data_IF_581509874272
#
_entry.id   IF_581509874272
#
_cell.length_a   1.000
_cell.length_b   1.000
_cell.length_c   1.000
_cell.angle_alpha   90.00
_cell.angle_beta   90.00
_cell.angle_gamma   90.00
#
_symmetry.space_group_name_H-M   'P 1'
#
loop_
_entity.id
_entity.type
_entity.pdbx_description
1 polymer ?
#
# COMPACT_ATOMS: atom_id res chain seq x y z
N UNK A 1 7.45 -4.51 10.01
CA UNK A 1 7.34 -3.66 9.28
C UNK A 1 7.70 -2.76 9.16
N UNK A 2 6.16 -1.86 10.26
CA UNK A 2 6.90 -0.67 10.81
C UNK A 2 7.18 -0.75 12.20
N UNK A 3 8.22 -1.67 12.63
CA UNK A 3 8.46 -2.38 13.90
C UNK A 3 9.46 -0.81 14.24
N UNK A 4 9.84 -0.08 14.05
CA UNK A 4 10.86 0.81 13.93
C UNK A 4 10.53 2.16 14.21
N UNK A 5 9.40 2.81 14.69
CA UNK A 5 8.75 3.42 15.04
C UNK A 5 9.69 4.83 14.68
N UNK A 6 10.99 4.64 15.35
CA UNK A 6 11.47 6.50 14.86
C UNK A 6 12.49 6.61 13.62
N UNK A 7 12.20 5.39 12.82
CA UNK A 7 12.86 5.56 11.81
C UNK A 7 12.44 4.34 10.33
N UNK A 8 11.67 4.97 9.48
CA UNK A 8 11.30 4.16 8.25
C UNK A 8 9.78 4.06 8.15
N UNK A 9 9.50 4.81 8.56
CA UNK A 9 7.20 5.26 9.12
C UNK A 9 7.75 6.30 8.48
N UNK A 10 8.23 7.05 8.04
CA UNK A 10 7.69 8.30 7.13
C UNK A 10 7.34 8.15 5.75
N UNK A 11 5.59 8.89 5.90
CA UNK A 11 5.33 7.87 4.19
C UNK A 11 4.90 9.12 3.41
N UNK A 12 4.99 8.98 2.32
CA UNK A 12 4.32 9.89 1.45
C UNK A 12 3.25 8.97 0.94
N UNK A 13 1.76 9.61 0.84
CA UNK A 13 0.74 8.70 0.26
C UNK A 13 0.66 8.90 -1.10
N UNK A 14 0.68 8.67 -1.87
CA UNK A 14 0.06 8.48 -3.50
C UNK A 14 -1.34 8.46 -3.39
N UNK A 15 -2.12 8.80 -3.84
CA UNK A 15 -3.31 9.03 -3.76
C UNK A 15 -4.15 9.02 -5.10
N UNK A 16 -4.13 7.73 -6.43
CA UNK A 16 -4.75 7.91 -7.61
C UNK A 16 -6.48 8.19 -6.89
N UNK A 17 -6.99 9.32 -7.76
CA UNK A 17 -8.42 9.21 -7.57
C UNK A 17 -9.45 8.91 -9.24
N UNK A 18 -9.90 8.07 -9.39
CA UNK A 18 -10.77 7.75 -10.33
C UNK A 18 -12.11 8.24 -10.44
N UNK A 19 -13.39 8.08 -11.23
CA UNK A 19 -14.15 8.08 -11.11
C UNK A 19 -15.57 7.67 -9.72
N UNK A 20 -14.91 6.48 -9.82
CA UNK A 20 -15.32 5.70 -9.00
C UNK A 20 -14.94 5.51 -6.78
N UNK A 21 -13.79 6.58 -7.23
CA UNK A 21 -13.16 6.76 -5.96
C UNK A 21 -14.30 7.69 -5.42
N UNK A 22 -14.71 7.14 -3.96
CA UNK A 22 -15.08 8.03 -2.88
C UNK A 22 -14.74 9.30 -2.31
N UNK A 23 -15.25 10.14 -1.94
CA UNK A 23 -14.79 11.68 -1.33
C UNK A 23 -14.28 11.16 -0.15
N UNK A 24 -14.40 10.11 0.54
CA UNK A 24 -13.71 9.84 2.11
C UNK A 24 -12.27 9.04 1.52
N UNK A 25 -12.19 8.57 0.87
CA UNK A 25 -11.09 7.51 0.67
C UNK A 25 -9.51 7.99 0.67
N UNK A 26 -9.05 9.30 0.80
CA UNK A 26 -8.22 9.78 1.45
C UNK A 26 -8.11 9.50 2.74
N UNK A 27 -9.35 10.27 3.27
CA UNK A 27 -8.78 10.08 4.62
C UNK A 27 -8.67 8.85 5.48
N UNK A 28 -9.96 8.18 4.77
CA UNK A 28 -10.01 6.49 4.95
C UNK A 28 -7.91 5.71 4.87
N UNK A 29 -7.82 5.85 3.87
CA UNK A 29 -6.62 5.63 3.85
C UNK A 29 -5.34 6.20 4.83
N UNK A 30 -5.57 7.27 4.94
CA UNK A 30 -4.66 7.85 5.96
C UNK A 30 -4.87 7.57 7.39
N UNK A 31 -6.13 7.35 7.70
CA UNK A 31 -6.06 6.50 9.10
C UNK A 31 -5.26 5.19 9.39
N UNK A 32 -5.84 4.41 7.85
CA UNK A 32 -4.80 3.08 8.07
C UNK A 32 -3.56 2.94 7.87
N UNK A 33 -3.07 4.42 7.43
CA UNK A 33 -1.50 4.56 7.56
C UNK A 33 -1.26 4.38 9.14
N UNK A 34 -2.23 5.44 9.42
CA UNK A 34 -1.51 5.52 11.19
C UNK A 34 -1.90 4.69 12.13
N UNK A 35 -2.65 3.89 10.98
CA UNK A 35 -2.81 2.14 12.45
C UNK A 35 -1.76 1.56 12.31
N UNK A 36 -0.93 1.08 11.26
CA UNK A 36 -0.12 0.90 10.91
C UNK A 36 1.09 1.45 11.33
N UNK A 37 1.67 2.39 11.57
CA UNK A 37 2.62 3.16 12.28
C UNK A 37 3.11 4.41 11.91
N UNK A 38 2.69 4.34 10.59
CA UNK A 38 3.47 5.48 9.36
C UNK A 38 2.88 7.01 9.57
N UNK A 39 3.80 7.77 9.54
CA UNK A 39 4.39 8.94 10.08
C UNK A 39 3.42 9.84 8.50
N UNK A 40 2.77 10.20 8.29
CA UNK A 40 2.46 10.54 6.63
C UNK A 40 2.96 12.28 6.27
N UNK A 41 4.04 12.35 5.95
CA UNK A 41 4.71 13.72 5.43
C UNK A 41 3.93 14.35 4.57
N UNK A 42 3.54 14.16 3.77
CA UNK A 42 2.74 14.18 2.44
C UNK A 42 1.71 13.72 1.57
N UNK A 43 0.76 13.88 0.79
CA UNK A 43 -0.02 13.51 -0.21
C UNK A 43 0.32 14.35 -1.23
N UNK A 44 0.29 13.46 -2.88
CA UNK A 44 0.20 13.43 -4.12
C UNK A 44 -1.03 12.47 -4.49
N UNK A 45 -1.79 13.42 -4.89
CA UNK A 45 -2.92 13.35 -5.65
C UNK A 45 -2.98 12.81 -7.12
N UNK A 46 -3.64 12.18 -7.56
CA UNK A 46 -3.56 11.90 -9.08
C UNK A 46 -4.49 11.85 -9.90
N UNK A 47 -5.56 12.42 -10.01
CA UNK A 47 -6.98 12.20 -10.90
C UNK A 47 -6.64 11.67 -12.67
N UNK A 48 -7.14 10.89 -12.72
CA UNK A 48 -7.56 9.65 -13.50
C UNK A 48 -8.51 8.69 -14.04
N UNK A 49 -8.82 8.92 -15.73
CA UNK A 49 -9.64 8.25 -16.03
C UNK A 49 -9.83 6.93 -15.65
N UNK A 50 -8.83 6.50 -16.04
CA UNK A 50 -7.90 4.52 -15.46
C UNK A 50 -6.46 4.65 -15.17
N UNK A 51 -6.11 3.70 -14.71
CA UNK A 51 -5.04 3.26 -14.26
C UNK A 51 -3.92 3.02 -15.44
N UNK A 52 -2.49 3.56 -15.39
CA UNK A 52 -1.31 3.56 -15.89
C UNK A 52 -1.05 1.78 -15.87
N UNK A 53 -0.39 1.15 -17.00
CA UNK A 53 -0.40 0.38 -16.97
C UNK A 53 1.31 0.17 -16.35
N UNK A 54 1.98 1.26 -16.40
CA UNK A 54 3.63 1.32 -16.60
C UNK A 54 3.64 1.65 -14.71
N UNK A 55 2.63 2.94 -14.24
CA UNK A 55 3.25 3.01 -12.85
C UNK A 55 2.19 3.64 -12.20
N UNK A 56 0.48 2.82 -12.50
CA UNK A 56 -0.83 3.60 -11.95
C UNK A 56 -1.32 4.81 -12.38
N UNK A 57 -0.07 5.87 -12.44
CA UNK A 57 -0.30 7.08 -12.29
C UNK A 57 0.45 7.62 -13.72
N UNK A 58 0.15 8.74 -14.14
CA UNK A 58 1.07 9.41 -15.03
C UNK A 58 2.36 9.32 -14.43
N UNK A 59 3.29 9.68 -15.54
CA UNK A 59 4.95 10.04 -15.54
C UNK A 59 4.59 11.43 -14.58
N UNK A 60 4.17 12.32 -14.59
CA UNK A 60 4.15 14.00 -14.50
C UNK A 60 3.83 13.04 -12.78
N UNK A 61 3.19 12.56 -12.73
CA UNK A 61 2.44 12.63 -11.26
C UNK A 61 3.79 11.56 -10.42
N UNK A 62 4.57 10.90 -10.92
CA UNK A 62 5.86 9.98 -10.45
C UNK A 62 6.82 10.62 -10.20
N UNK A 63 6.82 11.73 -10.95
CA UNK A 63 8.07 13.00 -10.98
C UNK A 63 7.35 13.52 -9.95
N UNK A 64 6.51 14.25 -9.77
CA UNK A 64 6.25 14.99 -8.31
C UNK A 64 5.79 14.33 -6.68
N UNK A 65 5.79 12.81 -7.29
CA UNK A 65 5.68 11.83 -5.61
C UNK A 65 7.36 12.04 -6.17
N UNK A 66 8.26 11.54 -6.72
CA UNK A 66 9.58 11.81 -6.42
C UNK A 66 10.36 12.57 -5.50
N UNK A 67 9.52 14.10 -5.74
CA UNK A 67 10.41 15.07 -5.68
C UNK A 67 9.99 15.60 -4.13
N UNK A 68 8.72 14.69 -4.06
CA UNK A 68 8.32 15.31 -2.66
C UNK A 68 8.73 14.08 -1.97
N UNK A 69 9.06 13.06 -2.45
CA UNK A 69 9.80 11.91 -0.97
C UNK A 69 11.47 12.69 -0.73
N UNK A 70 11.77 13.17 -1.95
CA UNK A 70 13.14 13.85 -1.73
C UNK A 70 12.99 14.87 -0.63
N UNK A 71 12.00 16.01 -0.92
CA UNK A 71 12.12 17.02 -0.21
C UNK A 71 12.06 16.65 1.38
N UNK A 72 10.73 15.54 1.42
CA UNK A 72 10.23 15.20 2.79
C UNK A 72 11.21 14.17 3.72
N UNK A 73 12.47 13.78 3.15
CA UNK A 73 13.06 12.35 3.16
C UNK A 73 12.01 11.00 3.92
N UNK A 74 10.84 10.92 3.01
CA UNK A 74 10.05 9.78 3.12
C UNK A 74 10.73 8.55 3.23
N UNK A 75 10.86 7.66 3.89
CA UNK A 75 11.32 6.14 3.70
C UNK A 75 10.32 5.36 3.23
N UNK A 76 9.20 5.48 2.97
CA UNK A 76 8.06 4.75 1.77
C UNK A 76 6.67 5.64 1.47
N UNK A 77 6.64 5.28 -0.05
CA UNK A 77 5.46 5.09 -0.20
C UNK A 77 3.85 4.40 0.15
N UNK A 78 3.31 4.73 0.28
CA UNK A 78 1.87 4.31 0.52
C UNK A 78 1.01 4.84 -0.73
N UNK A 79 0.68 3.91 -1.27
CA UNK A 79 -0.86 3.79 -2.60
C UNK A 79 -1.47 3.25 -1.89
N UNK A 80 -2.83 4.26 -2.21
CA UNK A 80 -3.99 3.97 -1.99
C UNK A 80 -4.71 3.09 -2.65
N UNK A 81 -4.29 2.08 -3.50
CA UNK A 81 -5.18 1.29 -4.27
C UNK A 81 -4.41 -0.12 -4.40
N UNK A 82 -4.70 -0.82 -5.22
CA UNK A 82 -3.60 -2.22 -5.37
C UNK A 82 -2.99 -2.11 -6.52
N UNK A 83 -1.46 -2.24 -5.99
CA UNK A 83 -1.00 -2.41 -7.93
C UNK A 83 -0.66 -3.68 -7.95
N UNK A 84 -0.27 -3.86 -9.02
CA UNK A 84 0.37 -4.85 -9.67
C UNK A 84 1.75 -4.75 -9.43
N UNK A 85 2.87 -6.28 -9.49
CA UNK A 85 3.45 -6.11 -9.32
C UNK A 85 4.76 -5.28 -10.01
N UNK A 86 4.63 -5.09 -11.52
CA UNK A 86 5.11 -4.34 -12.19
C UNK A 86 5.22 -2.91 -12.06
N UNK A 87 3.86 -2.39 -11.66
CA UNK A 87 3.32 -1.21 -11.29
C UNK A 87 4.42 -0.67 -9.96
N UNK A 88 4.28 -1.48 -8.91
CA UNK A 88 5.24 -1.41 -7.39
C UNK A 88 6.36 -1.05 -8.22
N UNK A 89 6.88 -2.23 -8.61
CA UNK A 89 8.34 -2.07 -8.84
C UNK A 89 8.81 -0.54 -10.08
N UNK A 90 7.95 -0.63 -10.60
CA UNK A 90 8.36 1.05 -11.55
C UNK A 90 8.48 2.03 -10.68
N UNK A 91 7.88 2.40 -9.94
CA UNK A 91 7.17 3.25 -8.80
C UNK A 91 8.35 3.43 -7.99
N UNK A 92 9.02 2.18 -7.39
CA UNK A 92 9.85 2.24 -6.66
C UNK A 92 11.71 2.44 -6.97
N UNK A 93 11.24 2.10 -8.62
CA UNK A 93 12.53 2.27 -9.08
C UNK A 93 12.71 4.09 -9.66
N UNK A 94 11.43 4.48 -9.78
CA UNK A 94 11.11 5.72 -10.28
C UNK A 94 12.09 6.79 -9.08
N UNK A 95 10.72 6.48 -8.37
CA UNK A 95 11.09 7.16 -6.82
C UNK A 95 12.13 6.89 -5.50
N UNK A 96 12.92 6.12 -6.38
CA UNK A 96 14.40 5.81 -4.95
C UNK A 96 13.47 5.36 -3.90
N UNK A 97 12.40 5.08 -3.82
CA UNK A 97 11.82 4.36 -2.45
C UNK A 97 11.11 3.50 -2.30
N UNK A 98 10.91 2.86 -1.10
CA UNK A 98 9.98 1.50 -1.19
C UNK A 98 8.53 1.84 -0.73
N UNK A 99 7.81 0.99 -1.68
CA UNK A 99 6.18 1.38 -2.23
C UNK A 99 5.55 -0.11 -1.23
N UNK A 100 4.54 0.47 -0.55
CA UNK A 100 3.73 -0.47 -0.18
C UNK A 100 2.56 0.04 -0.44
N UNK A 101 1.47 -1.10 -1.58
CA UNK A 101 0.27 -0.46 -1.74
C UNK A 101 -1.07 -1.08 -0.43
N UNK A 102 -2.14 -0.57 -1.00
CA UNK A 102 -3.42 -0.76 0.28
C UNK A 102 -3.42 -2.53 0.72
N UNK A 103 -3.17 -3.21 -0.11
CA UNK A 103 -3.46 -4.57 0.20
C UNK A 103 -2.13 -5.21 0.63
N UNK A 104 -0.84 -4.98 0.91
CA UNK A 104 0.09 -4.95 2.15
C UNK A 104 -0.10 -4.12 3.06
N UNK A 105 -0.64 -3.36 2.85
CA UNK A 105 -0.17 -2.04 4.07
C UNK A 105 -1.73 -2.76 5.30
N UNK A 106 -2.76 -3.16 4.72
CA UNK A 106 -3.68 -3.84 5.52
C UNK A 106 -2.94 -5.37 6.17
N UNK A 107 -2.50 -6.21 5.18
CA UNK A 107 -1.96 -7.34 5.48
C UNK A 107 -0.63 -6.76 6.75
N UNK A 108 -0.07 -6.15 6.62
CA UNK A 108 0.79 -5.78 7.63
C UNK A 108 0.20 -5.35 8.97
N UNK A 109 -1.32 -4.69 8.60
CA UNK A 109 -1.74 -4.09 10.24
C UNK A 109 -2.18 -5.32 11.15
N UNK A 110 -2.84 -6.93 9.97
CA UNK A 110 -3.57 -8.05 10.63
C UNK A 110 -2.18 -8.78 11.33
N UNK A 111 -0.88 -8.65 10.41
CA UNK A 111 0.04 -9.13 11.12
C UNK A 111 0.47 -8.38 12.36
N UNK A 112 0.66 -7.14 12.80
CA UNK A 112 0.34 -6.19 13.80
C UNK A 112 0.08 -6.57 15.08
N UNK A 113 -1.48 -6.73 14.47
CA UNK A 113 -2.40 -7.30 15.45
C UNK A 113 -2.21 -8.38 16.18
N UNK A 114 -2.18 -9.76 15.69
CA UNK A 114 -2.02 -11.20 15.75
C UNK A 114 -0.73 -10.85 16.72
N UNK A 115 0.03 -10.25 16.29
CA UNK A 115 1.37 -10.52 17.22
C UNK A 115 0.86 -10.10 18.48
N UNK A 116 0.54 -9.13 19.17
CA UNK A 116 -0.15 -8.28 20.07
C UNK A 116 -0.86 -9.19 20.89
N UNK A 117 -1.53 -10.00 20.70
CA UNK A 117 -2.27 -11.15 21.20
C UNK A 117 -2.34 -12.34 21.49
N UNK A 118 -1.58 -12.55 22.35
CA UNK A 118 -1.06 -13.99 22.89
C UNK A 118 -1.86 -14.74 23.16
N UNK A 119 -2.97 -14.50 23.94
CA UNK A 119 -3.80 -15.97 24.17
C UNK A 119 -4.87 -16.55 22.93
N UNK A 120 -4.99 -15.55 22.19
CA UNK A 120 -5.79 -15.84 21.47
C UNK A 120 -4.97 -16.34 19.90
N UNK A 121 -3.66 -15.84 20.12
CA UNK A 121 -2.71 -16.26 19.13
C UNK A 121 -3.21 -17.14 18.07
N UNK A 122 -3.47 -18.35 18.29
CA UNK A 122 -3.39 -19.49 17.34
C UNK A 122 -4.42 -19.49 16.88
N UNK A 123 -5.70 -18.82 17.44
CA UNK A 123 -6.64 -19.01 16.23
C UNK A 123 -6.85 -17.43 15.65
N UNK A 124 -6.44 -16.67 15.96
CA UNK A 124 -6.24 -15.60 15.17
C UNK A 124 -5.40 -15.16 14.01
N UNK A 125 -4.24 -16.15 14.35
CA UNK A 125 -2.98 -16.41 13.46
C UNK A 125 -3.55 -17.08 12.07
N UNK A 126 -4.55 -17.99 13.27
CA UNK A 126 -4.85 -19.08 11.76
C UNK A 126 -5.92 -18.14 10.67
N UNK A 127 -6.54 -17.83 11.00
CA UNK A 127 -7.07 -16.41 10.41
C UNK A 127 -6.67 -15.59 9.38
N UNK A 128 -5.66 -15.09 10.38
CA UNK A 128 -4.85 -14.25 9.51
C UNK A 128 -4.07 -14.87 8.51
N UNK A 129 -3.46 -16.12 8.36
CA UNK A 129 -3.32 -16.63 7.28
C UNK A 129 -3.85 -16.94 6.16
N UNK A 130 -5.18 -17.33 6.76
CA UNK A 130 -6.53 -17.62 5.50
C UNK A 130 -6.68 -16.26 4.95
N UNK A 131 -6.82 -15.54 5.55
CA UNK A 131 -7.03 -13.73 4.78
C UNK A 131 -6.09 -13.57 3.71
N UNK A 132 -4.63 -13.91 4.47
CA UNK A 132 -4.05 -13.45 3.33
C UNK A 132 -3.65 -14.08 2.30
N UNK A 133 -3.77 -15.62 2.64
CA UNK A 133 -3.72 -16.83 1.34
C UNK A 133 -4.99 -16.30 0.43
N UNK A 134 -6.18 -15.66 1.24
CA UNK A 134 -7.29 -15.52 0.03
C UNK A 134 -6.72 -14.50 -0.60
N UNK A 135 -6.13 -13.36 0.12
CA UNK A 135 -5.67 -11.63 -0.78
C UNK A 135 -4.93 -12.29 -1.77
N UNK A 136 -3.73 -13.16 -1.89
CA UNK A 136 -2.65 -13.45 -2.64
C UNK A 136 -3.64 -14.12 -3.54
N UNK A 137 -4.43 -14.90 -3.19
CA UNK A 137 -4.89 -16.12 -4.31
C UNK A 137 -6.01 -15.54 -4.80
N UNK A 138 -6.68 -14.40 -4.79
CA UNK A 138 -7.39 -13.54 -5.15
C UNK A 138 -6.75 -13.09 -6.22
N UNK A 139 -5.13 -12.21 -6.37
CA UNK A 139 -4.83 -11.65 -7.33
C UNK A 139 -4.29 -13.11 -8.41
N UNK A 140 -3.41 -13.75 -7.65
CA UNK A 140 -2.86 -15.13 -8.55
C UNK A 140 -4.32 -15.68 -9.46
N UNK A 141 -5.17 -16.20 -8.66
CA UNK A 141 -5.90 -16.59 -9.33
C UNK A 141 -6.74 -15.93 -10.19
N UNK A 142 -6.99 -14.46 -10.78
CA UNK A 142 -7.44 -14.13 -11.14
C UNK A 142 -6.67 -14.49 -12.94
N UNK A 143 -5.36 -14.29 -12.86
CA UNK A 143 -4.42 -14.75 -13.78
C UNK A 143 -4.32 -16.02 -14.06
N UNK A 144 -4.13 -16.67 -13.05
CA UNK A 144 -4.21 -18.48 -13.75
C UNK A 144 -4.97 -19.06 -12.92
N UNK A 145 -6.23 -18.41 -13.08
CA UNK A 145 -7.67 -18.89 -12.74
C UNK A 145 -7.67 -20.46 -13.18
N UNK A 146 -6.83 -20.79 -14.25
CA UNK A 146 -7.42 -21.89 -14.20
C UNK A 146 -6.38 -22.52 -13.66
N UNK A 147 -5.80 -22.02 -13.50
CA UNK A 147 -4.81 -22.54 -12.72
C UNK A 147 -5.24 -24.18 -11.67
N UNK A 148 -5.80 -23.19 -10.97
CA UNK A 148 -5.93 -24.05 -10.13
C UNK A 148 -6.01 -24.02 -9.24
N UNK A 149 -6.25 -23.95 -8.98
CA UNK A 149 -5.55 -24.46 -7.63
C UNK A 149 -6.62 -23.78 -7.34
#
# INVERSE_FOLDING_TARGET
>A
MFERAERGNRAVILHPEFRFTGPDALDEFQELARSAGAEVVGVVTAPRDRPDARTYVGKGKVEELAALVEATGADLILVSHSLSGVQERNIERDCQCRVLDRSTLILDIFAQRAQSYEGKLQVELAQLRHMSTRLVRGWTHLERQKGGI
#
